data_IF_136245641591
#
_entry.id   IF_136245641591
#
_cell.length_a   1.000
_cell.length_b   1.000
_cell.length_c   1.000
_cell.angle_alpha   90.00
_cell.angle_beta   90.00
_cell.angle_gamma   90.00
#
_symmetry.space_group_name_H-M   'P 1'
#
loop_
_entity.id
_entity.type
_entity.pdbx_description
1 polymer ?
#
# COMPACT_ATOMS: atom_id res chain seq x y z
N UNK A 1 -61.49 -9.87 42.22
CA UNK A 1 -60.44 -10.86 41.05
C UNK A 1 -59.97 -9.17 40.14
N UNK A 2 -60.95 -7.95 39.99
CA UNK A 2 -60.30 -6.87 39.20
C UNK A 2 -59.22 -6.34 39.72
N UNK A 3 -59.46 -5.77 41.20
CA UNK A 3 -58.03 -4.90 41.57
C UNK A 3 -56.46 -5.13 41.29
N UNK A 4 -56.23 -6.70 41.33
CA UNK A 4 -54.68 -6.53 40.99
C UNK A 4 -54.35 -6.86 39.47
N UNK A 5 -55.21 -6.49 38.51
CA UNK A 5 -54.96 -6.64 37.31
C UNK A 5 -54.19 -5.37 36.67
N UNK A 6 -54.76 -4.11 37.63
CA UNK A 6 -54.29 -2.85 37.29
C UNK A 6 -53.06 -2.60 37.86
N UNK A 7 -52.88 -3.34 39.05
CA UNK A 7 -51.44 -2.78 39.36
C UNK A 7 -50.20 -3.52 38.78
N UNK A 8 -50.67 -4.62 38.26
CA UNK A 8 -49.94 -5.12 37.49
C UNK A 8 -49.99 -4.68 35.59
N UNK A 9 -50.44 -3.26 35.62
CA UNK A 9 -50.42 -2.88 34.43
C UNK A 9 -50.04 -1.58 34.59
N UNK A 10 -49.87 -1.07 36.16
CA UNK A 10 -49.08 -0.20 36.22
C UNK A 10 -47.22 -0.21 36.19
N UNK A 11 -47.18 -1.07 37.12
CA UNK A 11 -45.82 -1.55 37.07
C UNK A 11 -45.12 -1.99 35.85
N UNK A 12 -45.96 -2.59 34.73
CA UNK A 12 -45.40 -2.96 33.14
C UNK A 12 -45.14 -1.23 32.75
N UNK A 13 -46.28 -0.55 33.18
CA UNK A 13 -45.99 0.99 32.66
C UNK A 13 -44.48 2.07 33.03
N UNK A 14 -44.35 1.58 34.23
CA UNK A 14 -43.02 2.17 35.18
C UNK A 14 -41.64 1.75 34.70
N UNK A 15 -41.64 -0.07 34.05
CA UNK A 15 -40.46 -0.55 33.65
C UNK A 15 -40.38 -0.50 32.32
N UNK A 16 -41.13 0.48 31.55
CA UNK A 16 -40.81 0.76 30.50
C UNK A 16 -39.92 2.33 30.45
N UNK A 17 -39.29 2.68 31.63
CA UNK A 17 -38.56 4.02 31.77
C UNK A 17 -37.33 3.52 31.30
N UNK A 18 -36.48 4.84 30.27
CA UNK A 18 -35.27 4.68 30.31
C UNK A 18 -34.68 3.72 29.43
N UNK A 19 -34.74 3.04 28.61
CA UNK A 19 -33.85 2.57 27.45
C UNK A 19 -33.07 3.60 26.95
N UNK A 20 -32.49 4.11 27.92
CA UNK A 20 -31.11 4.98 27.32
C UNK A 20 -30.33 4.06 25.98
N UNK A 21 -31.01 5.04 24.66
CA UNK A 21 -30.17 4.41 23.50
C UNK A 21 -28.96 4.55 23.63
N UNK A 22 -27.85 3.70 23.25
CA UNK A 22 -26.80 3.15 23.62
C UNK A 22 -25.90 4.46 22.56
N UNK A 23 -25.14 5.45 22.69
CA UNK A 23 -24.18 6.32 22.24
C UNK A 23 -24.04 5.66 20.84
N UNK A 24 -24.19 5.50 19.69
CA UNK A 24 -23.24 4.66 18.65
C UNK A 24 -22.00 5.56 18.15
N UNK A 25 -21.18 5.33 19.20
CA UNK A 25 -20.46 6.27 18.86
C UNK A 25 -19.15 5.72 19.10
N UNK A 26 -17.77 6.06 17.96
CA UNK A 26 -16.80 5.62 18.35
C UNK A 26 -15.53 6.71 18.97
N UNK A 27 -14.80 7.03 19.87
CA UNK A 27 -14.24 7.93 19.38
C UNK A 27 -13.18 7.74 20.34
N UNK A 28 -12.06 8.32 20.15
CA UNK A 28 -10.55 8.34 20.56
C UNK A 28 -10.13 9.88 21.03
N UNK A 29 -9.58 10.22 22.09
CA UNK A 29 -8.30 11.60 22.62
C UNK A 29 -7.67 11.60 22.07
N UNK A 30 -6.90 10.79 20.83
CA UNK A 30 -5.93 11.16 19.75
C UNK A 30 -5.37 10.57 18.50
N UNK A 31 -5.27 11.55 17.94
CA UNK A 31 -5.24 11.28 16.42
C UNK A 31 -4.70 9.89 16.00
N UNK A 32 -5.04 9.55 14.57
CA UNK A 32 -4.69 7.97 14.26
C UNK A 32 -3.23 7.89 13.57
N UNK A 33 -2.26 7.18 14.29
CA UNK A 33 -1.16 6.91 13.46
C UNK A 33 -0.73 5.93 12.50
N UNK A 34 -1.64 5.12 12.54
CA UNK A 34 -1.68 3.84 11.08
C UNK A 34 -3.55 3.87 10.96
N UNK A 35 -3.39 3.46 9.60
CA UNK A 35 -4.67 3.18 8.78
C UNK A 35 -6.42 2.60 9.44
N UNK A 36 -5.64 1.43 10.14
CA UNK A 36 -6.57 0.90 11.07
C UNK A 36 -7.10 1.23 12.40
N UNK A 37 -6.32 2.63 12.56
CA UNK A 37 -6.83 3.40 13.12
C UNK A 37 -7.84 4.41 12.83
N UNK A 38 -7.72 4.75 11.89
CA UNK A 38 -8.28 5.75 11.11
C UNK A 38 -9.50 5.83 11.08
N UNK A 39 -11.10 6.88 11.28
CA UNK A 39 -12.56 6.63 11.08
C UNK A 39 -12.37 6.13 9.80
N UNK A 40 -13.41 5.35 9.42
CA UNK A 40 -14.07 5.04 8.31
C UNK A 40 -15.49 6.34 7.73
N UNK A 41 -15.48 6.80 6.26
CA UNK A 41 -16.69 7.50 6.15
C UNK A 41 -16.99 6.66 4.74
N UNK A 42 -18.26 7.08 4.13
CA UNK A 42 -18.46 6.20 2.79
C UNK A 42 -20.06 6.33 2.58
N UNK A 43 -20.44 6.39 1.17
CA UNK A 43 -21.28 5.87 0.95
C UNK A 43 -22.02 4.83 -0.26
N UNK A 44 -20.45 4.33 -0.22
CA UNK A 44 -20.73 2.60 -0.87
C UNK A 44 -20.04 3.10 -2.12
N UNK A 45 -20.00 3.81 -3.14
CA UNK A 45 -18.89 4.71 -4.14
C UNK A 45 -17.69 4.95 -3.54
N UNK A 46 -18.36 6.18 -3.22
CA UNK A 46 -17.01 7.06 -2.46
C UNK A 46 -16.29 6.60 -0.91
N UNK A 47 -15.12 6.64 -0.04
CA UNK A 47 -14.86 6.14 0.94
C UNK A 47 -13.40 6.97 1.03
N UNK A 48 -13.51 7.26 2.48
CA UNK A 48 -12.49 7.87 2.98
C UNK A 48 -12.28 7.39 4.33
N UNK A 49 -11.02 7.33 4.83
CA UNK A 49 -10.41 7.13 6.22
C UNK A 49 -9.73 8.31 6.72
N UNK A 50 -10.04 9.15 7.72
CA UNK A 50 -10.13 9.78 8.63
C UNK A 50 -9.40 10.05 9.99
N UNK A 51 -8.33 10.68 9.39
CA UNK A 51 -6.99 10.39 10.40
C UNK A 51 -6.89 11.28 11.83
N UNK A 52 -7.96 12.38 11.72
CA UNK A 52 -8.07 13.53 12.96
C UNK A 52 -6.79 13.78 13.33
N UNK A 53 -6.02 14.02 12.61
CA UNK A 53 -4.63 14.77 12.63
C UNK A 53 -4.87 16.88 13.23
N UNK A 54 -4.22 17.11 13.86
CA UNK A 54 -4.29 18.41 13.91
C UNK A 54 -3.17 19.47 13.38
N UNK A 55 -2.21 19.54 12.85
CA UNK A 55 -1.11 19.86 12.16
C UNK A 55 -1.41 19.25 10.83
N UNK A 56 -1.25 18.47 10.84
CA UNK A 56 -1.67 17.45 9.35
C UNK A 56 -2.53 16.53 9.46
N UNK A 57 -3.51 17.24 8.63
CA UNK A 57 -4.94 16.18 9.09
C UNK A 57 -4.79 15.14 7.53
N UNK A 58 -4.85 14.22 7.68
CA UNK A 58 -5.16 13.17 6.26
C UNK A 58 -6.70 12.64 6.35
N UNK A 59 -6.92 12.91 4.77
CA UNK A 59 -8.46 11.68 4.37
C UNK A 59 -7.04 10.64 3.65
N UNK A 60 -7.56 9.14 3.55
CA UNK A 60 -7.03 8.37 2.60
C UNK A 60 -8.37 7.79 1.93
N UNK A 61 -8.63 8.76 0.11
CA UNK A 61 -10.02 8.25 -0.68
C UNK A 61 -10.15 7.26 -1.01
N UNK A 62 -10.90 6.40 -1.47
CA UNK A 62 -11.04 5.60 -2.54
C UNK A 62 -12.25 6.09 -3.38
N UNK A 63 -12.55 5.41 -4.90
CA UNK A 63 -13.40 5.42 -5.53
C UNK A 63 -13.83 3.55 -6.08
N UNK A 64 -14.88 3.45 -5.51
CA UNK A 64 -15.31 1.70 -5.85
C UNK A 64 -14.77 1.47 -7.43
N UNK A 65 -14.45 2.19 -8.28
CA UNK A 65 -14.36 1.69 -9.88
C UNK A 65 -12.86 1.76 -10.21
N UNK A 66 -12.27 2.05 -8.89
CA UNK A 66 -10.32 2.35 -9.57
C UNK A 66 -9.86 0.75 -9.24
N UNK A 67 -9.90 -0.04 -10.19
CA UNK A 67 -8.94 -1.36 -10.16
C UNK A 67 -7.98 -1.28 -11.19
N UNK A 68 -6.88 -2.38 -10.76
CA UNK A 68 -5.81 -2.60 -12.07
C UNK A 68 -6.41 -3.72 -13.15
N UNK A 69 -5.91 -3.66 -14.40
CA UNK A 69 -6.31 -4.26 -15.54
C UNK A 69 -7.12 -3.14 -15.99
N UNK A 70 -8.17 -3.73 -16.49
CA UNK A 70 -8.97 -3.08 -17.90
C UNK A 70 -10.46 -3.72 -18.04
N UNK A 71 -11.55 -3.22 -18.30
CA UNK A 71 -12.96 -3.53 -18.01
C UNK A 71 -12.80 -4.64 -19.40
N UNK A 72 -13.39 -5.87 -19.19
CA UNK A 72 -13.21 -7.20 -19.98
C UNK A 72 -14.55 -7.92 -19.29
N UNK A 73 -15.26 -8.61 -20.24
CA UNK A 73 -16.37 -9.62 -19.98
C UNK A 73 -15.54 -10.87 -19.39
N UNK A 74 -15.80 -11.06 -18.13
CA UNK A 74 -15.72 -12.19 -17.34
C UNK A 74 -15.65 -13.72 -17.69
N UNK A 75 -17.42 -13.64 -18.67
CA UNK A 75 -18.11 -14.52 -18.74
C UNK A 75 -17.42 -15.41 -20.41
N UNK A 76 -16.79 -16.77 -20.31
CA UNK A 76 -16.31 -17.24 -21.88
C UNK A 76 -17.54 -18.64 -22.18
N UNK A 77 -17.79 -17.77 -23.25
CA UNK A 77 -19.21 -18.90 -24.10
C UNK A 77 -18.98 -19.96 -23.87
N UNK A 78 -19.85 -21.18 -23.32
CA UNK A 78 -19.39 -22.33 -23.26
C UNK A 78 -18.84 -23.09 -22.42
N UNK A 79 -18.39 -22.00 -21.15
CA UNK A 79 -17.92 -22.67 -20.17
C UNK A 79 -18.73 -23.59 -19.15
N UNK A 80 -20.08 -22.85 -19.15
CA UNK A 80 -21.19 -23.87 -18.67
C UNK A 80 -21.21 -25.74 -18.68
N UNK A 81 -20.74 -25.99 -19.73
CA UNK A 81 -20.37 -27.51 -20.30
C UNK A 81 -19.26 -27.95 -19.60
N UNK A 82 -18.35 -27.25 -18.94
CA UNK A 82 -17.22 -28.01 -18.36
C UNK A 82 -17.62 -28.16 -16.57
N UNK A 83 -18.69 -27.57 -15.88
CA UNK A 83 -19.38 -27.42 -14.74
C UNK A 83 -19.16 -28.78 -14.30
N UNK A 84 -20.06 -29.88 -14.86
CA UNK A 84 -20.49 -31.16 -14.24
C UNK A 84 -19.24 -31.84 -14.51
N UNK A 85 -18.25 -31.37 -14.99
CA UNK A 85 -16.83 -32.21 -14.93
C UNK A 85 -16.27 -32.06 -13.93
N UNK A 86 -16.36 -30.49 -13.62
CA UNK A 86 -15.56 -29.97 -12.31
C UNK A 86 -16.09 -30.41 -10.95
N UNK A 87 -17.60 -30.10 -11.04
CA UNK A 87 -18.22 -30.71 -9.65
C UNK A 87 -17.84 -32.41 -9.77
N UNK A 88 -17.80 -33.35 -10.88
CA UNK A 88 -17.31 -34.66 -10.40
C UNK A 88 -15.82 -34.65 -9.86
N UNK A 89 -15.18 -34.07 -10.18
CA UNK A 89 -13.65 -33.96 -10.27
C UNK A 89 -13.57 -33.73 -8.16
N UNK A 90 -14.48 -32.57 -8.17
CA UNK A 90 -14.29 -32.11 -6.62
C UNK A 90 -14.82 -33.31 -5.54
N UNK A 91 -16.08 -33.99 -6.32
CA UNK A 91 -16.77 -35.07 -5.26
C UNK A 91 -15.79 -36.01 -5.28
N UNK A 92 -14.98 -36.61 -6.64
CA UNK A 92 -13.91 -37.53 -6.56
C UNK A 92 -12.68 -37.19 -5.76
N UNK A 93 -12.50 -35.62 -4.96
CA UNK A 93 -11.45 -35.64 -4.57
C UNK A 93 -10.41 -34.89 -5.22
N UNK A 94 -10.48 -34.76 -6.37
CA UNK A 94 -9.25 -34.61 -7.28
C UNK A 94 -9.52 -32.82 -7.41
N UNK A 95 -9.07 -32.37 -6.51
CA UNK A 95 -9.34 -30.85 -6.23
C UNK A 95 -8.10 -30.01 -7.57
N UNK A 96 -7.23 -30.71 -7.67
CA UNK A 96 -5.91 -29.97 -8.55
C UNK A 96 -6.17 -30.24 -9.94
N UNK A 97 -7.33 -31.41 -10.58
CA UNK A 97 -7.50 -31.61 -11.87
C UNK A 97 -8.89 -30.39 -11.97
N UNK A 98 -9.55 -30.55 -10.81
CA UNK A 98 -11.10 -28.98 -10.79
C UNK A 98 -10.31 -28.18 -11.49
N UNK A 99 -9.44 -27.83 -10.51
CA UNK A 99 -8.73 -26.42 -10.79
C UNK A 99 -8.20 -26.15 -11.86
N UNK A 100 -7.60 -27.26 -12.02
CA UNK A 100 -6.94 -27.00 -13.59
C UNK A 100 -7.45 -26.92 -14.59
N UNK A 101 -8.75 -28.07 -14.68
CA UNK A 101 -9.80 -28.00 -15.83
C UNK A 101 -10.86 -26.07 -15.80
N UNK A 102 -11.22 -25.72 -14.53
CA UNK A 102 -11.80 -24.48 -14.67
C UNK A 102 -10.52 -23.42 -14.60
N UNK A 103 -9.62 -23.29 -14.40
CA UNK A 103 -8.48 -22.32 -14.96
C UNK A 103 -8.73 -22.50 -16.52
N UNK A 104 -8.50 -23.56 -16.99
CA UNK A 104 -8.50 -23.28 -18.86
C UNK A 104 -9.90 -23.33 -19.08
N UNK A 105 -10.97 -23.92 -18.89
CA UNK A 105 -12.01 -23.91 -19.55
C UNK A 105 -13.49 -22.69 -18.89
N UNK A 106 -12.99 -22.80 -18.16
CA UNK A 106 -14.13 -21.41 -17.20
C UNK A 106 -13.97 -20.37 -16.66
N UNK A 107 -12.56 -20.39 -16.43
CA UNK A 107 -12.24 -19.09 -15.94
C UNK A 107 -11.48 -18.20 -16.97
N UNK A 108 -12.28 -17.49 -17.82
CA UNK A 108 -11.12 -16.56 -19.25
C UNK A 108 -10.19 -15.64 -18.42
N UNK A 109 -9.18 -16.03 -18.05
CA UNK A 109 -7.86 -15.43 -17.62
C UNK A 109 -6.80 -15.32 -18.94
N UNK A 110 -6.34 -13.81 -19.37
CA UNK A 110 -5.04 -13.67 -20.03
C UNK A 110 -4.16 -14.40 -19.81
N UNK A 111 -3.43 -15.43 -20.40
CA UNK A 111 -2.06 -15.39 -20.25
C UNK A 111 -0.71 -14.69 -20.53
N UNK A 112 -0.30 -14.34 -19.48
CA UNK A 112 1.13 -13.30 -20.18
C UNK A 112 2.33 -13.68 -19.96
N UNK A 113 2.84 -15.30 -20.37
CA UNK A 113 3.43 -15.86 -20.30
C UNK A 113 4.70 -15.66 -21.71
N UNK A 114 4.30 -15.55 -22.64
CA UNK A 114 5.26 -15.06 -23.57
C UNK A 114 5.84 -13.93 -23.67
N UNK A 115 5.13 -12.44 -22.85
CA UNK A 115 5.62 -11.67 -22.53
C UNK A 115 6.26 -11.43 -21.07
N UNK A 116 6.17 -12.48 -20.22
CA UNK A 116 6.87 -12.63 -19.29
C UNK A 116 8.23 -12.79 -19.50
N UNK A 117 8.46 -14.13 -20.74
CA UNK A 117 9.34 -14.73 -20.87
C UNK A 117 10.32 -13.69 -21.45
N UNK A 118 9.84 -12.96 -22.52
CA UNK A 118 10.64 -12.16 -23.00
C UNK A 118 10.97 -10.95 -22.25
N UNK A 119 10.24 -10.61 -21.43
CA UNK A 119 10.70 -9.04 -20.04
C UNK A 119 11.96 -10.03 -19.31
N UNK A 120 11.67 -11.44 -19.15
CA UNK A 120 12.93 -12.41 -17.69
C UNK A 120 14.17 -12.07 -19.05
N UNK A 121 13.82 -12.62 -20.26
CA UNK A 121 15.13 -12.47 -20.84
C UNK A 121 15.35 -11.22 -21.75
N UNK A 122 14.67 -10.03 -21.21
CA UNK A 122 15.75 -9.07 -21.89
C UNK A 122 15.88 -8.13 -20.22
N UNK A 123 15.91 -8.43 -19.51
CA UNK A 123 15.86 -8.13 -18.06
C UNK A 123 17.95 -9.16 -17.42
N UNK A 124 17.68 -10.48 -18.13
CA UNK A 124 18.83 -10.93 -18.01
C UNK A 124 19.63 -10.95 -18.82
N UNK A 125 19.63 -9.94 -19.95
CA UNK A 125 20.43 -9.99 -21.19
C UNK A 125 21.99 -9.37 -20.40
N UNK A 126 21.79 -8.61 -19.97
CA UNK A 126 23.12 -7.35 -19.59
C UNK A 126 23.86 -7.77 -18.26
N UNK A 127 24.61 -8.41 -18.33
CA UNK A 127 25.57 -9.04 -16.95
C UNK A 127 26.68 -8.48 -16.45
N UNK A 128 26.64 -6.78 -16.81
CA UNK A 128 27.76 -6.12 -16.44
C UNK A 128 27.85 -5.93 -15.37
N UNK A 129 26.21 -5.36 -14.81
CA UNK A 129 26.34 -4.86 -13.27
C UNK A 129 27.02 -6.41 -12.09
N UNK A 130 26.99 -7.66 -12.59
CA UNK A 130 27.54 -9.00 -11.70
C UNK A 130 29.48 -9.03 -11.92
N UNK A 131 30.13 -8.26 -12.45
CA UNK A 131 31.23 -7.89 -12.52
C UNK A 131 31.76 -7.62 -11.59
N UNK A 132 33.24 -7.93 -11.00
CA UNK A 132 33.43 -7.05 -9.67
C UNK A 132 33.91 -6.20 -9.36
N UNK A 133 34.86 -5.73 -10.70
CA UNK A 133 34.94 -4.44 -10.99
C UNK A 133 34.10 -3.52 -11.41
N UNK A 134 32.80 -3.95 -11.30
CA UNK A 134 31.96 -2.84 -12.11
C UNK A 134 31.91 -1.46 -10.99
N UNK A 135 31.99 -0.59 -11.69
CA UNK A 135 31.80 0.90 -10.55
C UNK A 135 30.08 1.02 -10.17
N UNK A 136 29.57 1.12 -9.27
CA UNK A 136 28.23 1.06 -8.93
C UNK A 136 28.31 2.05 -7.97
N UNK A 137 29.32 3.09 -7.64
CA UNK A 137 29.46 4.31 -6.64
C UNK A 137 28.39 5.49 -6.91
N UNK A 138 27.88 5.55 -8.08
CA UNK A 138 26.52 6.39 -8.36
C UNK A 138 25.38 5.60 -8.29
N UNK A 139 25.15 3.74 -7.18
CA UNK A 139 24.12 3.22 -7.14
C UNK A 139 23.68 3.61 -5.59
N UNK A 140 22.23 4.12 -5.60
CA UNK A 140 21.76 4.26 -4.50
C UNK A 140 21.74 3.22 -3.18
N UNK A 141 21.27 3.06 -2.15
CA UNK A 141 21.60 2.37 -1.27
C UNK A 141 20.04 1.51 -0.98
N UNK A 142 19.79 0.59 -0.45
CA UNK A 142 18.82 0.14 0.87
C UNK A 142 18.77 -0.62 1.45
N UNK A 143 18.61 -0.94 2.35
CA UNK A 143 18.60 -2.01 3.85
C UNK A 143 18.26 -3.58 3.75
N UNK A 144 19.23 -4.26 3.25
CA UNK A 144 19.23 -5.99 3.36
C UNK A 144 19.09 -6.37 4.38
N UNK A 145 18.64 -7.67 4.76
CA UNK A 145 16.77 -7.99 3.78
C UNK A 145 16.55 -7.24 4.82
N UNK A 146 14.89 -6.68 4.49
CA UNK A 146 13.83 -6.53 4.93
C UNK A 146 12.42 -7.11 5.05
N UNK A 147 11.98 -7.26 6.37
CA UNK A 147 10.79 -8.12 6.62
C UNK A 147 9.93 -7.04 5.73
N UNK A 148 8.77 -8.13 5.13
CA UNK A 148 7.87 -7.42 4.30
C UNK A 148 8.19 -6.76 3.19
N UNK A 149 9.76 -7.61 2.44
CA UNK A 149 9.91 -6.45 1.46
C UNK A 149 10.96 -5.16 1.12
N UNK A 150 10.93 -5.14 0.38
CA UNK A 150 11.72 -3.82 -0.01
C UNK A 150 10.70 -2.45 0.38
N UNK A 151 9.29 -2.90 0.22
CA UNK A 151 8.59 -1.71 0.52
C UNK A 151 8.22 -1.12 1.80
N UNK A 152 8.98 -2.04 3.14
CA UNK A 152 8.97 -1.48 4.26
C UNK A 152 10.24 -0.85 4.37
N UNK A 153 11.33 -0.48 3.45
CA UNK A 153 12.53 0.24 3.36
C UNK A 153 12.48 1.52 2.85
N UNK A 154 11.10 1.80 1.93
CA UNK A 154 10.45 2.96 0.96
C UNK A 154 10.48 2.74 -0.37
N UNK A 155 10.17 1.72 -0.47
CA UNK A 155 10.06 1.34 -1.49
C UNK A 155 9.12 0.85 -2.19
N UNK A 156 7.85 1.57 -1.55
CA UNK A 156 6.20 1.01 -1.99
C UNK A 156 6.19 0.90 -3.52
N UNK A 157 5.31 -0.23 -3.86
CA UNK A 157 4.67 -0.37 -5.37
C UNK A 157 6.26 -0.82 -6.33
N UNK A 158 7.51 -0.66 -5.81
CA UNK A 158 8.50 -1.28 -6.62
C UNK A 158 8.01 -2.87 -6.80
N UNK A 159 8.05 -3.43 -8.28
CA UNK A 159 7.90 -4.53 -9.19
C UNK A 159 8.73 -4.15 -10.11
N UNK A 160 10.07 -5.06 -10.26
CA UNK A 160 10.80 -5.09 -11.50
C UNK A 160 11.94 -5.84 -11.43
N UNK A 161 12.95 -5.16 -12.55
CA UNK A 161 14.41 -6.16 -12.45
C UNK A 161 15.11 -4.69 -11.58
N UNK A 162 15.81 -5.74 -10.21
CA UNK A 162 16.54 -4.99 -9.70
C UNK A 162 18.23 -5.48 -9.28
N UNK A 163 19.24 -5.22 -9.77
CA UNK A 163 20.51 -5.71 -8.95
C UNK A 163 20.36 -5.46 -7.68
N UNK A 164 20.80 -5.57 -7.07
CA UNK A 164 21.58 -5.43 -5.69
C UNK A 164 23.27 -5.89 -5.52
N UNK A 165 23.71 -5.32 -4.91
CA UNK A 165 25.43 -5.42 -4.94
C UNK A 165 25.90 -5.20 -3.55
N UNK A 166 26.50 -5.77 -3.24
CA UNK A 166 27.49 -6.21 -2.04
C UNK A 166 28.75 -6.51 -1.45
N UNK A 167 29.43 -6.61 -1.02
CA UNK A 167 30.54 -7.06 -0.90
C UNK A 167 31.18 -7.89 0.62
N UNK A 168 31.75 -8.44 0.28
CA UNK A 168 32.50 -9.27 2.16
C UNK A 168 33.94 -9.40 1.48
N UNK A 169 34.66 -9.13 3.03
CA UNK A 169 35.83 -9.71 3.25
C UNK A 169 36.13 -10.91 3.76
N UNK A 170 36.59 -12.35 2.84
CA UNK A 170 37.31 -13.74 2.88
C UNK A 170 38.32 -13.30 3.73
N UNK A 171 37.86 -14.09 5.23
CA UNK A 171 38.92 -14.91 6.17
C UNK A 171 39.94 -15.43 5.88
N UNK A 172 40.99 -15.51 6.18
CA UNK A 172 42.23 -16.41 5.68
C UNK A 172 42.36 -17.60 5.93
N UNK A 173 41.60 -18.18 6.89
CA UNK A 173 41.58 -19.64 7.35
C UNK A 173 40.23 -20.27 6.82
N UNK A 174 39.52 -19.47 5.85
CA UNK A 174 38.36 -19.81 4.95
C UNK A 174 38.36 -20.26 3.63
N UNK A 175 40.00 -19.97 2.91
CA UNK A 175 40.48 -19.79 1.98
C UNK A 175 40.47 -21.18 0.90
N UNK A 176 40.41 -22.16 2.14
CA UNK A 176 40.19 -23.56 1.47
C UNK A 176 39.04 -24.08 1.60
N UNK A 177 38.12 -23.92 1.87
CA UNK A 177 36.57 -24.21 1.92
C UNK A 177 35.57 -23.93 1.19
N UNK A 178 34.99 -24.60 0.11
CA UNK A 178 33.81 -24.40 -0.66
C UNK A 178 32.13 -23.27 0.51
N UNK A 179 31.42 -22.30 0.10
CA UNK A 179 31.14 -21.38 0.98
C UNK A 179 29.42 -21.90 0.71
N UNK A 180 28.97 -21.80 1.60
CA UNK A 180 27.09 -21.46 1.03
C UNK A 180 26.87 -19.75 1.54
N UNK A 181 26.13 -19.40 0.30
CA UNK A 181 26.00 -18.28 0.35
C UNK A 181 24.60 -18.11 0.87
N UNK A 182 24.23 -17.79 1.76
CA UNK A 182 22.37 -17.76 2.15
C UNK A 182 21.86 -16.23 2.70
N UNK A 183 21.04 -16.15 1.69
CA UNK A 183 19.93 -15.09 1.19
C UNK A 183 18.56 -15.39 1.88
N UNK A 184 18.39 -16.56 2.36
CA UNK A 184 17.10 -16.55 3.19
C UNK A 184 15.62 -16.20 1.91
N UNK A 185 14.65 -15.67 1.93
CA UNK A 185 13.70 -15.60 0.72
C UNK A 185 14.18 -14.41 0.01
N UNK A 186 13.75 -14.61 -1.45
CA UNK A 186 13.57 -13.64 -2.57
C UNK A 186 12.97 -13.86 -3.00
N UNK A 187 11.92 -12.59 -3.67
CA UNK A 187 10.75 -12.60 -4.37
C UNK A 187 11.15 -11.91 -5.52
N UNK A 188 10.72 -12.60 -6.78
CA UNK A 188 9.98 -13.71 -7.11
C UNK A 188 11.12 -14.75 -7.30
N UNK A 189 12.32 -14.15 -8.72
CA UNK A 189 12.88 -14.73 -8.99
C UNK A 189 14.50 -14.16 -8.52
N UNK A 190 15.53 -14.55 -8.38
CA UNK A 190 16.86 -14.42 -8.56
C UNK A 190 17.73 -14.80 -9.41
N UNK A 191 19.01 -14.20 -10.03
CA UNK A 191 20.09 -14.70 -10.32
C UNK A 191 21.42 -14.06 -9.47
N UNK A 192 22.12 -14.98 -8.84
CA UNK A 192 22.73 -14.81 -7.71
C UNK A 192 24.21 -14.86 -8.66
N UNK A 193 25.55 -13.88 -8.58
CA UNK A 193 26.61 -13.93 -8.65
C UNK A 193 27.57 -13.45 -7.59
N UNK A 194 28.75 -14.06 -7.42
CA UNK A 194 29.54 -14.10 -6.86
C UNK A 194 31.10 -14.13 -7.78
N UNK A 195 31.84 -12.92 -7.17
CA UNK A 195 32.89 -12.11 -8.49
C UNK A 195 32.57 -12.17 -10.06
N UNK A 196 31.59 -12.07 -10.77
CA UNK A 196 30.64 -12.71 -11.68
C UNK A 196 30.29 -13.29 -12.24
N UNK A 197 30.17 -14.47 -11.57
CA UNK A 197 29.76 -16.03 -11.89
C UNK A 197 28.48 -16.26 -11.53
N UNK A 198 27.90 -16.92 -12.15
CA UNK A 198 26.74 -16.96 -11.42
C UNK A 198 26.49 -18.14 -10.61
N UNK A 199 26.23 -18.38 -9.40
CA UNK A 199 26.43 -18.85 -8.34
C UNK A 199 24.87 -20.13 -8.20
N UNK A 200 23.77 -19.37 -8.47
CA UNK A 200 22.46 -19.94 -8.37
C UNK A 200 21.47 -18.97 -8.80
N UNK A 201 20.53 -19.88 -9.09
CA UNK A 201 19.09 -19.18 -9.45
C UNK A 201 17.69 -19.66 -8.87
N UNK A 202 16.53 -19.18 -8.71
CA UNK A 202 15.38 -19.92 -8.36
C UNK A 202 14.29 -19.06 -9.12
N UNK A 203 13.29 -19.62 -9.28
CA UNK A 203 12.19 -19.26 -9.53
C UNK A 203 11.08 -19.36 -9.14
N UNK A 204 11.16 -19.54 -7.77
CA UNK A 204 10.01 -19.76 -6.26
C UNK A 204 10.19 -18.80 -4.91
N UNK A 205 9.71 -19.07 -4.17
CA UNK A 205 9.55 -18.46 -2.85
C UNK A 205 10.01 -19.17 -1.67
N UNK A 206 11.13 -20.14 -2.19
CA UNK A 206 11.73 -21.09 -1.37
C UNK A 206 12.95 -20.21 -0.90
N UNK A 207 14.04 -20.82 0.55
CA UNK A 207 15.16 -20.35 0.92
C UNK A 207 16.19 -20.62 -0.05
N UNK A 208 16.90 -19.17 -0.35
CA UNK A 208 18.23 -19.73 -1.41
C UNK A 208 19.63 -19.87 -0.49
N UNK A 209 19.55 -21.05 -0.51
CA UNK A 209 21.03 -21.13 -0.46
C UNK A 209 22.17 -21.73 -1.42
N UNK A 210 23.09 -21.17 -1.77
CA UNK A 210 23.79 -21.37 -2.89
C UNK A 210 25.05 -21.92 -2.79
N UNK A 211 26.09 -23.05 -3.15
CA UNK A 211 27.10 -23.13 -2.67
C UNK A 211 28.12 -22.38 -3.89
N UNK A 212 29.07 -21.79 -3.14
CA UNK A 212 29.92 -20.86 -4.00
C UNK A 212 31.65 -22.14 -4.12
N UNK A 213 32.02 -22.22 -5.48
CA UNK A 213 33.06 -23.04 -5.06
C UNK A 213 33.93 -22.01 -4.90
N UNK A 214 35.52 -22.88 -3.90
CA UNK A 214 36.37 -21.91 -3.54
C UNK A 214 37.48 -21.16 -4.71
N UNK A 215 37.63 -22.03 -5.52
CA UNK A 215 38.13 -20.85 -6.65
C UNK A 215 37.68 -19.98 -7.32
N UNK A 216 36.41 -19.83 -7.16
CA UNK A 216 35.69 -18.50 -6.99
C UNK A 216 35.64 -17.08 -6.52
N UNK A 217 36.01 -17.59 -4.89
CA UNK A 217 37.26 -17.03 -4.03
C UNK A 217 38.28 -16.39 -3.91
N UNK A 218 38.21 -14.73 -3.71
CA UNK A 218 40.02 -14.74 -3.50
C UNK A 218 40.24 -13.69 -2.00
N UNK A 219 41.18 -13.51 -2.00
CA UNK A 219 42.18 -13.40 -0.51
C UNK A 219 41.28 -12.02 -0.75
N UNK A 220 40.85 -11.76 1.13
CA UNK A 220 40.30 -10.26 0.74
C UNK A 220 38.77 -9.65 0.01
N UNK A 221 38.56 -8.72 -0.49
CA UNK A 221 37.13 -8.66 -0.79
C UNK A 221 36.90 -9.44 -2.08
N UNK A 222 35.62 -9.63 -1.82
CA UNK A 222 35.17 -10.52 -2.89
C UNK A 222 33.37 -9.73 -2.92
N UNK A 223 32.91 -9.88 -4.04
CA UNK A 223 31.46 -9.05 -4.71
C UNK A 223 30.70 -9.94 -4.91
N UNK A 224 29.36 -9.73 -4.05
CA UNK A 224 27.92 -10.20 -4.45
C UNK A 224 27.17 -9.53 -5.37
N UNK A 225 26.68 -9.84 -6.09
CA UNK A 225 25.67 -9.27 -7.16
C UNK A 225 24.24 -10.25 -7.14
N UNK A 226 23.25 -9.93 -6.74
CA UNK A 226 21.38 -10.37 -7.38
C UNK A 226 20.60 -9.47 -8.27
N UNK A 227 20.49 -9.82 -9.17
CA UNK A 227 19.14 -9.75 -10.09
C UNK A 227 17.80 -10.66 -9.48
N UNK A 228 17.03 -9.61 -8.70
CA UNK A 228 15.74 -9.68 -8.17
C UNK A 228 14.90 -9.23 -9.05
N UNK A 229 13.90 -10.35 -9.99
CA UNK A 229 12.87 -10.38 -10.75
C UNK A 229 11.85 -10.18 -9.83
N UNK A 230 10.74 -9.11 -9.56
CA UNK A 230 9.37 -9.26 -8.98
C UNK A 230 8.31 -8.68 -9.55
N UNK A 231 7.92 -9.34 -9.62
CA UNK A 231 6.37 -9.77 -11.19
C UNK A 231 5.41 -8.66 -10.02
N UNK A 232 5.05 -9.03 -8.68
CA UNK A 232 4.11 -8.28 -7.87
C UNK A 232 4.21 -8.26 -6.63
N UNK A 233 3.66 -7.28 -5.76
CA UNK A 233 3.02 -7.61 -4.03
C UNK A 233 4.76 -7.04 -3.72
N UNK A 234 5.08 -7.78 -2.30
CA UNK A 234 6.54 -7.33 -1.77
C UNK A 234 7.41 -7.83 -2.59
N UNK A 235 8.65 -7.31 -3.06
CA UNK A 235 9.89 -7.68 -3.33
C UNK A 235 11.37 -7.84 -2.48
N UNK A 236 12.32 -8.06 -3.45
CA UNK A 236 13.46 -8.10 -2.87
C UNK A 236 14.29 -9.55 -1.61
N UNK A 237 14.61 -9.21 -0.86
CA UNK A 237 15.44 -10.66 0.15
C UNK A 237 14.99 -9.99 0.75
N UNK A 238 13.96 -11.00 1.16
CA UNK A 238 12.92 -10.95 2.83
C UNK A 238 13.38 -11.64 3.69
N UNK A 239 13.60 -11.05 5.18
CA UNK A 239 14.09 -11.73 6.03
C UNK A 239 13.09 -12.23 6.77
N UNK A 240 12.98 -13.62 7.77
CA UNK A 240 12.01 -13.71 8.19
C UNK A 240 11.79 -12.57 9.34
N UNK A 241 10.25 -12.71 9.99
CA UNK A 241 10.07 -11.63 10.96
C UNK A 241 10.15 -12.05 13.00
N UNK A 242 11.22 -13.48 12.68
CA UNK A 242 11.96 -13.79 13.72
C UNK A 242 13.13 -12.72 13.12
N UNK A 243 13.63 -11.87 13.40
CA UNK A 243 14.89 -10.81 13.84
C UNK A 243 16.28 -12.06 14.14
N UNK A 244 16.09 -13.03 14.56
CA UNK A 244 17.32 -14.02 14.28
C UNK A 244 17.95 -14.52 12.96
N UNK A 245 17.28 -14.35 12.38
CA UNK A 245 17.91 -15.20 10.88
C UNK A 245 17.72 -13.87 9.92
N UNK A 246 19.45 -14.21 10.12
CA UNK A 246 20.34 -12.91 8.86
C UNK A 246 20.06 -13.61 7.81
N UNK A 247 21.10 -12.96 6.94
CA UNK A 247 21.59 -13.45 5.50
C UNK A 247 23.29 -13.33 5.57
N UNK A 248 23.33 -14.40 4.65
CA UNK A 248 25.20 -14.64 5.45
C UNK A 248 26.15 -15.49 4.48
N UNK A 249 27.12 -15.54 4.55
CA UNK A 249 28.12 -16.24 3.87
C UNK A 249 29.22 -17.30 5.02
N UNK A 250 29.04 -18.17 4.76
CA UNK A 250 29.74 -19.53 5.58
C UNK A 250 30.38 -20.69 5.13
N UNK A 251 31.68 -21.38 5.90
CA UNK A 251 31.57 -22.38 5.33
C UNK A 251 30.96 -23.51 5.21
N UNK A 252 30.98 -24.38 4.34
CA UNK A 252 29.95 -25.61 3.97
C UNK A 252 30.26 -26.83 5.51
N UNK A 253 29.47 -26.43 5.70
CA UNK A 253 28.73 -27.67 7.36
C UNK A 253 28.98 -26.31 8.49
N UNK A 254 29.63 -25.10 8.36
CA UNK A 254 29.82 -24.11 9.71
C UNK A 254 28.97 -23.18 9.70
N UNK A 255 27.97 -23.33 9.66
CA UNK A 255 26.81 -22.19 9.83
C UNK A 255 26.93 -21.28 10.77
N UNK A 256 27.60 -21.58 11.85
CA UNK A 256 27.89 -20.91 12.97
C UNK A 256 29.24 -19.77 12.66
N UNK A 257 30.05 -20.00 12.00
CA UNK A 257 30.92 -19.18 11.50
C UNK A 257 30.34 -18.32 10.75
N UNK A 258 29.51 -17.49 10.44
CA UNK A 258 28.61 -16.90 9.12
C UNK A 258 29.20 -15.17 9.32
N UNK A 259 29.66 -15.10 7.86
CA UNK A 259 29.90 -13.65 8.06
C UNK A 259 28.40 -13.02 7.68
N UNK A 260 27.94 -11.75 8.48
CA UNK A 260 26.98 -11.45 8.09
C UNK A 260 27.17 -10.22 6.87
N UNK A 261 25.63 -10.52 6.20
CA UNK A 261 25.64 -9.79 5.12
C UNK A 261 24.66 -8.75 5.06
N UNK A 262 23.81 -8.77 6.13
CA UNK A 262 22.83 -7.84 6.39
C UNK A 262 23.40 -6.26 6.48
N UNK A 263 22.59 -5.32 5.72
CA UNK A 263 22.79 -3.90 5.97
C UNK A 263 22.66 -3.16 4.93
N UNK A 264 23.33 -2.16 4.43
CA UNK A 264 23.22 -1.10 3.09
C UNK A 264 23.68 -2.06 1.71
N UNK A 265 23.11 -2.57 0.62
CA UNK A 265 23.57 -2.44 -0.31
C UNK A 265 23.26 -1.68 -1.34
N UNK A 266 24.07 -1.97 -2.66
CA UNK A 266 23.89 -1.15 -3.52
C UNK A 266 22.62 -1.58 -4.29
N UNK A 267 21.63 -0.88 -4.87
CA UNK A 267 20.65 -1.12 -6.00
C UNK A 267 20.94 0.16 -6.93
N UNK A 268 20.51 -0.93 -8.24
CA UNK A 268 19.75 -0.26 -9.66
C UNK A 268 18.71 -1.00 -9.84
N UNK A 269 17.74 -0.03 -10.41
CA UNK A 269 16.18 -0.33 -11.04
C UNK A 269 16.55 -0.36 -12.43
N UNK A 270 16.52 -1.70 -13.21
CA UNK A 270 16.72 -1.97 -14.39
C UNK A 270 15.02 -1.57 -15.58
N UNK A 271 14.57 -2.19 -15.04
CA UNK A 271 13.10 -2.30 -15.47
C UNK A 271 12.06 -1.93 -14.37
N UNK A 272 11.31 -1.14 -13.63
CA UNK A 272 9.99 -1.58 -13.09
C UNK A 272 8.60 -1.40 -13.45
N UNK A 273 8.58 -1.97 -14.52
CA UNK A 273 7.69 -2.28 -15.57
C UNK A 273 7.07 -4.03 -15.80
N UNK A 274 7.56 -5.14 -14.45
CA UNK A 274 7.24 -6.38 -15.24
C UNK A 274 5.91 -6.57 -15.99
N UNK A 275 5.53 -7.33 -16.35
CA UNK A 275 3.98 -7.80 -17.54
C UNK A 275 3.46 -8.49 -16.28
N UNK A 276 1.79 -8.23 -16.28
CA UNK A 276 0.98 -8.96 -14.90
C UNK A 276 1.31 -10.76 -14.52
N UNK A 277 1.34 -11.01 -13.72
CA UNK A 277 0.50 -12.55 -13.30
C UNK A 277 -0.32 -12.15 -13.61
N UNK A 278 -0.80 -13.70 -14.51
CA UNK A 278 -2.22 -13.83 -14.34
C UNK A 278 -2.92 -13.48 -13.27
N UNK A 279 -3.50 -13.17 -13.14
CA UNK A 279 -5.04 -13.25 -11.77
C UNK A 279 -5.93 -13.14 -12.50
N UNK A 280 -6.87 -13.75 -11.76
CA UNK A 280 -7.95 -13.93 -11.63
C UNK A 280 -9.00 -13.02 -11.34
N UNK A 281 -8.31 -11.95 -10.68
CA UNK A 281 -9.12 -10.92 -10.19
C UNK A 281 -8.20 -9.72 -10.06
N UNK A 282 -9.34 -8.49 -10.36
CA UNK A 282 -8.44 -7.33 -10.45
C UNK A 282 -7.67 -6.96 -9.11
N UNK A 283 -6.90 -6.12 -9.15
CA UNK A 283 -6.78 -5.93 -7.66
C UNK A 283 -7.26 -4.26 -7.68
N UNK A 284 -7.91 -4.09 -6.19
CA UNK A 284 -8.89 -2.73 -6.02
C UNK A 284 -7.83 -1.79 -5.33
N UNK A 285 -7.31 -0.86 -6.20
CA UNK A 285 -6.95 0.25 -5.89
C UNK A 285 -6.91 1.28 -4.90
N UNK A 286 -5.92 2.23 -4.03
CA UNK A 286 -6.03 3.62 -3.64
C UNK A 286 -6.57 4.67 -4.67
N UNK A 287 -6.88 5.41 -4.19
CA UNK A 287 -7.12 6.55 -5.27
C UNK A 287 -6.09 7.96 -4.90
N UNK A 288 -6.03 8.38 -3.62
CA UNK A 288 -5.29 8.97 -3.10
C UNK A 288 -5.62 9.76 -1.90
N UNK A 289 -4.43 10.91 -1.06
CA UNK A 289 -4.88 11.16 -0.31
C UNK A 289 -5.17 12.63 -0.53
N UNK A 290 -6.01 13.61 0.62
CA UNK A 290 -6.12 14.83 0.68
C UNK A 290 -5.35 15.05 2.35
N UNK A 291 -4.72 16.22 1.83
CA UNK A 291 -3.83 16.59 3.48
C UNK A 291 -4.65 17.96 3.41
N UNK A 292 -4.90 18.39 4.91
CA UNK A 292 -5.16 20.08 4.96
C UNK A 292 -3.86 20.01 6.18
N UNK A 293 -3.27 20.87 5.76
CA UNK A 293 -2.07 21.28 6.58
C UNK A 293 -2.29 22.76 7.63
N UNK A 294 -2.29 23.21 8.73
CA UNK A 294 -2.75 23.87 9.23
C UNK A 294 -1.55 24.64 9.77
N UNK A 295 -1.11 25.96 10.40
CA UNK A 295 -0.10 26.38 10.93
C UNK A 295 -0.40 26.24 12.46
N UNK A 296 -1.19 24.93 12.79
CA UNK A 296 -1.01 24.93 14.40
C UNK A 296 0.04 24.74 14.90
N UNK A 297 1.08 25.36 15.58
CA UNK A 297 2.44 24.30 16.20
C UNK A 297 2.45 24.58 18.24
N UNK A 298 2.57 23.28 18.34
CA UNK A 298 2.06 23.24 19.81
C UNK A 298 1.06 22.29 20.12
N UNK A 299 1.45 22.20 21.57
CA UNK A 299 0.05 21.33 22.42
C UNK A 299 -0.93 21.94 22.08
N UNK A 300 -2.33 20.81 21.90
CA UNK A 300 -3.42 21.38 21.46
C UNK A 300 -4.52 20.99 23.09
N UNK A 301 -5.46 21.41 23.27
CA UNK A 301 -6.36 20.98 24.64
C UNK A 301 -7.41 20.30 24.38
N UNK A 302 -8.17 19.87 24.59
CA UNK A 302 -9.75 18.90 24.71
C UNK A 302 -9.98 18.24 22.90
N UNK A 303 -8.82 17.26 22.77
CA UNK A 303 -8.87 16.68 21.81
C UNK A 303 -9.80 15.89 21.80
N UNK A 304 -10.60 15.53 20.76
CA UNK A 304 -11.53 14.41 20.69
C UNK A 304 -11.55 14.24 19.61
N UNK A 305 -11.75 12.68 18.41
CA UNK A 305 -11.91 12.69 17.20
C UNK A 305 -13.03 11.51 17.55
N UNK A 306 -14.20 11.78 16.69
CA UNK A 306 -15.48 10.52 16.74
C UNK A 306 -15.49 10.19 15.87
N UNK A 307 -16.29 9.32 15.77
CA UNK A 307 -17.49 8.66 14.20
C UNK A 307 -18.90 8.59 14.92
N UNK A 308 -19.93 9.32 14.81
CA UNK A 308 -21.24 9.08 15.20
C UNK A 308 -22.01 7.81 14.09
N UNK A 309 -22.14 6.33 14.70
CA UNK A 309 -22.20 5.82 13.90
C UNK A 309 -23.57 5.58 13.19
N UNK A 310 -24.95 6.39 13.96
CA UNK A 310 -26.28 6.94 13.83
C UNK A 310 -26.46 7.51 12.28
N UNK A 311 -25.23 8.73 12.35
CA UNK A 311 -25.30 9.50 11.13
C UNK A 311 -24.07 9.31 10.06
N UNK A 312 -23.24 8.42 10.30
CA UNK A 312 -22.04 8.24 9.31
C UNK A 312 -21.29 9.80 9.72
N UNK A 313 -21.32 10.47 10.40
CA UNK A 313 -20.52 11.79 10.65
C UNK A 313 -19.51 11.11 11.39
N UNK A 314 -17.88 11.46 10.39
CA UNK A 314 -16.80 11.71 11.44
C UNK A 314 -16.28 13.37 12.16
N UNK A 315 -16.18 13.77 12.97
CA UNK A 315 -15.74 14.71 13.38
C UNK A 315 -14.00 14.63 14.24
N UNK A 316 -13.26 15.90 14.36
CA UNK A 316 -12.14 16.13 14.98
C UNK A 316 -12.41 17.21 15.51
N UNK A 317 -12.37 17.51 16.79
CA UNK A 317 -12.52 18.93 17.82
C UNK A 317 -11.10 18.96 18.57
N UNK A 318 -10.52 20.29 18.80
CA UNK A 318 -9.82 20.90 19.61
C UNK A 318 -9.79 21.73 19.68
N UNK A 319 -8.90 22.60 21.33
CA UNK A 319 -8.59 23.76 21.84
C UNK A 319 -7.12 24.07 20.96
N UNK A 320 -7.06 24.91 20.58
CA UNK A 320 -5.72 25.65 20.32
C UNK A 320 -5.77 27.30 20.46
N UNK A 321 -4.92 28.00 20.71
CA UNK A 321 -4.63 29.53 21.41
C UNK A 321 -5.86 29.82 22.25
N UNK A 322 -6.95 29.22 22.84
CA UNK A 322 -8.53 29.42 23.30
C UNK A 322 -9.22 29.73 22.76
N UNK A 323 -9.03 29.15 21.22
CA UNK A 323 -10.09 29.22 20.43
C UNK A 323 -10.40 27.41 19.89
N UNK A 324 -11.23 27.28 19.77
CA UNK A 324 -12.21 25.56 19.90
C UNK A 324 -11.90 25.42 18.11
N UNK A 325 -11.74 24.69 17.66
CA UNK A 325 -11.88 24.05 16.32
C UNK A 325 -12.82 22.84 16.45
N UNK A 326 -13.59 22.68 15.06
CA UNK A 326 -14.09 22.01 14.81
C UNK A 326 -14.46 21.37 13.02
N UNK A 327 -13.67 19.94 12.90
CA UNK A 327 -13.82 19.79 11.91
C UNK A 327 -15.01 18.49 11.40
N UNK A 328 -16.02 18.59 10.60
CA UNK A 328 -17.09 17.48 10.20
C UNK A 328 -16.41 16.94 8.64
N UNK A 329 -16.56 15.45 8.96
CA UNK A 329 -16.51 14.84 7.77
C UNK A 329 -17.37 13.86 7.13
N UNK A 330 -18.19 13.85 6.20
CA UNK A 330 -19.64 12.53 5.63
C UNK A 330 -19.47 12.45 4.52
N UNK A 331 -19.85 11.45 4.01
CA UNK A 331 -19.98 11.47 2.44
C UNK A 331 -21.40 11.58 1.71
N UNK A 332 -21.96 12.69 1.19
CA UNK A 332 -23.12 12.37 0.62
C UNK A 332 -23.10 11.55 -0.52
N UNK A 333 -24.50 10.38 -0.47
CA UNK A 333 -24.68 9.68 -1.10
C UNK A 333 -25.57 10.66 -2.39
N UNK A 334 -26.56 11.44 -2.31
CA UNK A 334 -27.27 12.15 -3.10
C UNK A 334 -26.23 12.83 -4.14
N UNK A 335 -24.85 13.48 -3.71
CA UNK A 335 -24.32 14.48 -4.56
C UNK A 335 -22.86 13.53 -5.07
N UNK A 336 -22.77 12.13 -4.30
CA UNK A 336 -21.61 11.87 -4.62
C UNK A 336 -20.36 11.98 -3.96
N UNK A 337 -19.89 12.62 -3.00
CA UNK A 337 -18.95 13.73 -2.78
C UNK A 337 -18.55 13.46 -1.06
N UNK A 338 -17.72 13.48 -1.21
CA UNK A 338 -16.74 13.49 0.75
C UNK A 338 -16.93 15.09 0.74
N UNK A 339 -17.31 15.76 1.92
CA UNK A 339 -17.55 17.03 2.26
C UNK A 339 -16.75 16.60 3.48
N UNK A 340 -15.94 18.07 3.45
CA UNK A 340 -15.09 18.20 4.93
C UNK A 340 -15.74 19.41 5.46
N UNK A 341 -15.95 19.86 6.40
CA UNK A 341 -16.62 21.00 6.92
C UNK A 341 -15.72 21.38 8.17
N UNK A 342 -14.91 22.76 7.98
CA UNK A 342 -14.10 23.40 8.79
C UNK A 342 -14.55 24.73 9.70
N UNK A 343 -14.98 24.91 10.89
CA UNK A 343 -15.40 25.44 11.56
C UNK A 343 -14.66 26.01 12.89
N UNK A 344 -14.69 27.12 13.15
CA UNK A 344 -14.28 27.51 14.54
C UNK A 344 -14.53 28.55 15.61
N UNK A 345 -14.53 28.63 16.61
CA UNK A 345 -15.39 29.22 17.68
C UNK A 345 -15.23 31.04 17.57
N UNK A 346 -13.81 31.31 16.80
CA UNK A 346 -13.96 32.92 15.98
C UNK A 346 -13.60 32.99 14.98
N UNK A 347 -14.01 33.95 14.43
CA UNK A 347 -14.02 34.38 13.13
C UNK A 347 -12.44 34.37 12.68
N UNK A 348 -12.05 34.80 11.03
CA UNK A 348 -11.13 34.82 10.84
C UNK A 348 -10.07 33.88 11.61
N UNK A 349 -10.33 32.70 11.56
CA UNK A 349 -9.11 31.72 12.09
C UNK A 349 -9.02 30.63 11.63
N UNK A 350 -9.58 30.13 10.18
CA UNK A 350 -9.16 29.37 9.32
C UNK A 350 -8.13 29.61 8.41
N UNK A 351 -7.03 28.96 8.88
CA UNK A 351 -6.04 29.22 7.55
C UNK A 351 -5.61 27.91 7.43
N UNK A 352 -5.40 27.25 6.09
CA UNK A 352 -4.55 25.95 5.54
C UNK A 352 -4.40 25.82 4.68
N UNK A 353 -3.23 24.83 4.53
CA UNK A 353 -2.77 24.50 2.83
C UNK A 353 -3.88 22.82 2.64
N UNK A 354 -4.56 22.88 1.14
CA UNK A 354 -5.29 22.26 0.64
C UNK A 354 -4.53 21.19 -0.56
N UNK A 355 -3.98 20.22 0.08
CA UNK A 355 -3.00 19.50 -0.95
C UNK A 355 -3.36 18.23 -1.19
N UNK A 356 -3.41 17.52 -2.51
CA UNK A 356 -3.58 16.19 -2.99
C UNK A 356 -2.09 15.14 -2.67
N UNK A 357 -2.05 14.26 -2.70
CA UNK A 357 -1.24 12.93 -3.17
C UNK A 357 -2.09 12.22 -3.56
N UNK A 358 -1.31 10.64 -4.00
CA UNK A 358 -1.55 9.65 -4.45
C UNK A 358 -0.39 8.78 -4.51
N UNK A 359 -0.65 7.62 -4.12
CA UNK A 359 0.41 6.31 -3.77
C UNK A 359 0.69 5.23 -5.53
N UNK A 360 0.00 5.94 -6.37
CA UNK A 360 -0.06 5.93 -7.91
C UNK A 360 1.26 6.70 -8.33
N UNK A 361 2.14 6.02 -8.95
CA UNK A 361 3.80 6.46 -9.87
C UNK A 361 3.21 7.57 -10.71
N UNK A 362 2.52 7.52 -11.39
CA UNK A 362 1.88 8.12 -12.82
C UNK A 362 0.80 9.02 -11.76
N UNK A 363 0.81 10.21 -11.48
CA UNK A 363 -0.33 11.38 -10.94
C UNK A 363 0.10 12.64 -11.50
N UNK A 364 -0.55 13.15 -11.75
CA UNK A 364 -0.66 14.93 -11.76
C UNK A 364 -1.35 15.40 -10.90
N UNK A 365 -0.89 16.61 -10.32
CA UNK A 365 -2.26 17.32 -9.61
C UNK A 365 -2.05 18.98 -10.47
N UNK A 366 -3.27 18.90 -10.67
CA UNK A 366 -3.25 20.42 -12.07
C UNK A 366 -4.33 21.08 -10.69
N UNK A 367 -4.20 22.50 -11.49
CA UNK A 367 -5.69 23.92 -11.04
C UNK A 367 -6.29 23.69 -11.85
N UNK A 368 -7.49 23.41 -11.72
CA UNK A 368 -8.52 23.35 -12.85
C UNK A 368 -9.35 25.04 -12.92
N UNK A 369 -9.52 25.75 -11.57
CA UNK A 369 -10.01 27.40 -11.56
C UNK A 369 -9.38 27.78 -10.28
N UNK A 370 -10.02 28.63 -9.76
CA UNK A 370 -9.10 29.32 -8.68
C UNK A 370 -9.47 28.77 -7.28
N UNK A 371 -10.18 27.52 -7.12
CA UNK A 371 -10.24 27.27 -5.92
C UNK A 371 -11.12 25.35 -6.50
N UNK A 372 -10.42 25.27 -7.57
CA UNK A 372 -10.91 23.32 -7.28
C UNK A 372 -9.11 22.95 -8.03
N UNK A 373 -8.75 22.04 -7.38
CA UNK A 373 -7.72 21.22 -7.93
C UNK A 373 -8.05 19.87 -8.54
N UNK A 374 -7.50 19.14 -9.45
CA UNK A 374 -8.09 17.64 -10.07
C UNK A 374 -6.31 17.23 -9.80
N UNK A 375 -6.73 15.67 -9.23
CA UNK A 375 -6.28 14.74 -9.09
C UNK A 375 -6.38 13.67 -10.36
N UNK A 376 -4.94 13.49 -11.39
CA UNK A 376 -5.48 12.05 -12.50
C UNK A 376 -4.37 11.53 -12.19
N UNK A 377 -4.80 10.49 -11.90
CA UNK A 377 -4.27 8.72 -11.57
C UNK A 377 -4.27 8.22 -12.98
N UNK A 378 -3.15 7.58 -13.30
CA UNK A 378 -3.04 6.43 -14.18
C UNK A 378 -2.61 5.04 -13.21
N UNK A 379 -3.36 3.67 -13.04
CA UNK A 379 -3.19 2.76 -12.61
C UNK A 379 -1.80 2.17 -13.58
N UNK A 380 -0.75 1.17 -12.74
CA UNK A 380 0.51 0.75 -13.45
C UNK A 380 -0.16 -0.30 -14.52
N UNK A 381 -0.97 -1.30 -13.67
CA UNK A 381 -1.37 -2.19 -15.07
C UNK A 381 -2.45 -2.24 -15.03
N UNK A 382 -2.77 -2.67 -17.07
CA UNK A 382 -3.99 -2.12 -17.40
C UNK A 382 -3.99 -0.91 -17.92
N UNK A 383 -5.29 -0.21 -18.20
CA UNK A 383 -5.96 0.96 -18.77
C UNK A 383 -6.96 1.75 -17.82
N UNK A 384 -6.31 1.30 -16.63
CA UNK A 384 -7.35 1.99 -15.56
C UNK A 384 -6.62 3.19 -15.23
N UNK A 385 -7.67 4.59 -15.54
CA UNK A 385 -7.26 5.60 -15.10
C UNK A 385 -8.67 6.85 -14.21
N UNK A 386 -8.07 7.52 -13.45
CA UNK A 386 -9.13 7.60 -12.55
C UNK A 386 -8.89 9.69 -12.45
N UNK A 387 -9.51 10.76 -11.85
CA UNK A 387 -9.95 11.80 -11.90
C UNK A 387 -10.39 12.20 -10.39
N UNK A 388 -10.13 12.48 -10.08
CA UNK A 388 -10.48 13.57 -8.44
C UNK A 388 -10.47 14.88 -8.62
N UNK A 389 -11.61 15.67 -7.83
CA UNK A 389 -11.28 17.02 -8.04
C UNK A 389 -11.59 17.71 -6.54
N UNK A 390 -11.26 18.03 -5.95
CA UNK A 390 -11.28 18.87 -4.69
C UNK A 390 -11.14 20.31 -4.82
N UNK A 391 -12.58 20.76 -4.28
CA UNK A 391 -12.92 22.10 -4.19
C UNK A 391 -13.51 22.69 -3.08
N UNK A 392 -12.73 23.77 -2.66
CA UNK A 392 -13.26 24.72 -1.68
C UNK A 392 -14.07 26.01 -1.96
N UNK A 393 -14.38 25.88 -0.70
CA UNK A 393 -15.33 26.53 -0.92
C UNK A 393 -15.29 27.74 0.78
N UNK A 394 -15.06 29.39 0.95
CA UNK A 394 -14.88 29.55 2.45
C UNK A 394 -15.92 30.73 2.46
N UNK A 395 -16.46 30.86 3.90
CA UNK A 395 -17.40 32.15 3.98
C UNK A 395 -15.86 32.88 4.98
N UNK A 396 -15.99 34.36 4.19
CA UNK A 396 -14.89 34.87 4.52
C UNK A 396 -13.22 34.69 3.60
N UNK A 397 -12.53 35.25 4.41
CA UNK A 397 -11.22 35.00 4.25
C UNK A 397 -10.97 35.11 2.38
N UNK A 398 -9.64 34.34 1.97
CA UNK A 398 -9.28 34.24 0.71
C UNK A 398 -8.91 32.78 0.43
N UNK A 399 -8.70 32.81 -1.03
CA UNK A 399 -8.51 31.48 -1.50
C UNK A 399 -7.61 31.85 -2.87
N UNK A 400 -6.18 31.24 -2.50
CA UNK A 400 -5.31 31.25 -3.06
C UNK A 400 -4.71 29.96 -3.78
N UNK A 401 -4.15 29.99 -5.09
CA UNK A 401 -3.29 28.75 -5.41
C UNK A 401 -2.18 28.84 -5.36
N UNK A 402 -1.12 28.08 -4.62
CA UNK A 402 0.06 28.31 -5.19
C UNK A 402 0.64 26.69 -5.55
N UNK A 403 1.25 26.60 -6.37
CA UNK A 403 2.23 25.19 -7.32
C UNK A 403 1.17 24.49 -7.53
N UNK A 404 0.92 23.33 -6.63
CA UNK A 404 0.27 22.66 -6.34
C UNK A 404 -0.90 22.17 -5.79
N UNK A 405 -1.08 23.50 -4.74
CA UNK A 405 -2.01 23.03 -3.49
C UNK A 405 -3.17 24.53 -3.51
N UNK A 406 -4.10 24.30 -2.83
CA UNK A 406 -4.19 25.76 -2.31
C UNK A 406 -4.37 26.26 -0.98
N UNK A 407 -4.52 27.17 -1.12
CA UNK A 407 -4.36 27.77 0.58
C UNK A 407 -5.99 28.76 0.78
N UNK A 408 -6.03 28.36 1.60
CA UNK A 408 -7.21 29.19 2.76
C UNK A 408 -6.39 29.90 4.01
N UNK A 409 -6.72 31.57 3.84
CA UNK A 409 -6.26 32.04 4.90
C UNK A 409 -7.63 33.30 5.47
N UNK A 410 -7.41 33.07 6.70
CA UNK A 410 -8.50 33.74 7.25
C UNK A 410 -9.85 33.47 7.03
N UNK A 411 -10.43 32.20 6.72
CA UNK A 411 -11.69 32.08 6.63
C UNK A 411 -12.46 32.32 8.12
N UNK A 412 -13.75 32.76 8.13
CA UNK A 412 -14.64 32.37 9.24
C UNK A 412 -15.07 30.38 9.22
N UNK A 413 -15.24 30.13 7.47
CA UNK A 413 -15.66 28.88 7.81
C UNK A 413 -15.14 28.34 6.48
N UNK A 414 -14.83 27.21 6.30
CA UNK A 414 -14.79 26.60 4.73
C UNK A 414 -15.52 25.16 4.79
N UNK A 415 -15.74 24.99 3.25
CA UNK A 415 -16.30 23.53 3.18
C UNK A 415 -14.90 22.78 1.93
N UNK A 416 -14.77 21.77 2.03
CA UNK A 416 -13.67 21.33 1.16
C UNK A 416 -14.93 20.13 0.42
N UNK A 417 -14.82 19.77 -0.87
CA UNK A 417 -15.43 18.46 -1.48
C UNK A 417 -14.67 17.72 -2.35
N UNK A 418 -14.54 16.70 -2.21
CA UNK A 418 -14.04 15.56 -2.78
C UNK A 418 -14.90 14.77 -3.71
N UNK A 419 -14.62 15.02 -5.26
CA UNK A 419 -15.34 13.58 -5.85
C UNK A 419 -14.37 13.18 -6.65
N UNK A 420 -14.04 11.82 -7.14
CA UNK A 420 -13.70 10.68 -7.93
C UNK A 420 -14.49 10.31 -8.71
N UNK A 421 -13.79 9.73 -9.92
CA UNK A 421 -14.59 9.14 -10.98
C UNK A 421 -13.01 8.02 -11.38
N UNK A 422 -13.34 6.93 -12.31
CA UNK A 422 -12.79 6.01 -13.23
C UNK A 422 -13.01 6.31 -14.45
N UNK A 423 -12.36 5.92 -15.53
CA UNK A 423 -12.83 5.13 -16.66
C UNK A 423 -13.16 3.73 -16.70
N UNK A 424 -13.33 3.44 -15.77
CA UNK A 424 -14.21 2.07 -15.38
C UNK A 424 -15.79 1.61 -16.91
#
# INVERSE_FOLDING_TARGET
MQRNRWILLWTILLCSGIIKAQDLKLWYRQPAMKWTEALPIGNGRLGAMVFGGVENEQLQFNEETLWSGEPRTYSRPGAYRYLDSIRQLLFAGKQKEAEALAEKEFMGTKSFEAERSAWVNASTADKKYAAPDFDDSQWKTMYVPSWDGWETVGFGGLDGAVWLRTSFILPDNWQESDMIADFNRIRDHDYTYVNGVLVGSQQNTEGRKYKVARNLLHKGKNSIAILVLNFFDKGGIYGYKDTSIHIGIYPEGKEKEKIELAGQWKYYVVNDNPPPVGVYQASYQPFGDLYLLFPHTGAVSNYRRELDISTAVASTTYTYDSISYKREYFVSAPDQAIVTQLTASKKATISCKVMMSSPHRNYTIDKFDNNTLVLSVKVRTGAMQGKSYIRVITKGGKISFDSTQLVIDKADEATIYVTAGSNF
#
